data_IF_464288216024
#
_entry.id   IF_464288216024
#
_cell.length_a   1.000
_cell.length_b   1.000
_cell.length_c   1.000
_cell.angle_alpha   90.00
_cell.angle_beta   90.00
_cell.angle_gamma   90.00
#
_symmetry.space_group_name_H-M   'P 1'
#
loop_
_entity.id
_entity.type
_entity.pdbx_description
1 polymer ?
#
# COMPACT_ATOMS: atom_id res chain seq x y z
N UNK A 1 19.58 21.37 22.90
CA UNK A 1 18.29 20.11 23.51
C UNK A 1 17.73 19.56 21.76
N UNK A 2 18.63 18.23 22.20
CA UNK A 2 18.36 17.58 20.63
C UNK A 2 16.71 16.68 21.05
N UNK A 3 15.52 17.29 20.24
CA UNK A 3 14.71 16.56 20.00
C UNK A 3 14.26 14.89 20.15
N UNK A 4 14.02 14.30 20.75
CA UNK A 4 13.83 12.71 21.20
C UNK A 4 12.49 12.66 20.17
N UNK A 5 12.48 12.36 18.93
CA UNK A 5 11.96 12.27 17.84
C UNK A 5 11.35 10.73 18.22
N UNK A 6 9.83 10.80 18.44
CA UNK A 6 9.47 9.15 18.62
C UNK A 6 9.46 8.65 17.30
N UNK A 7 10.26 7.35 17.22
CA UNK A 7 10.37 6.36 16.16
C UNK A 7 9.08 5.69 16.11
N UNK A 8 8.10 5.01 14.97
CA UNK A 8 7.55 4.06 15.42
C UNK A 8 7.88 2.68 14.93
N UNK A 9 8.07 1.59 15.65
CA UNK A 9 9.03 0.60 15.69
C UNK A 9 8.11 -0.39 15.16
N UNK A 10 6.35 -0.68 15.41
CA UNK A 10 6.13 -1.51 14.53
C UNK A 10 4.27 -1.14 14.78
N UNK A 11 3.88 -1.27 13.80
CA UNK A 11 2.24 -1.18 13.09
C UNK A 11 1.40 -2.74 13.30
N UNK A 12 0.50 -2.82 14.28
CA UNK A 12 -0.66 -3.84 13.83
C UNK A 12 -1.33 -3.74 13.78
N UNK A 13 -2.55 -3.90 12.85
CA UNK A 13 -3.80 -3.48 12.90
C UNK A 13 -3.91 -3.44 11.47
N UNK A 14 -5.44 -4.47 10.67
CA UNK A 14 -5.73 -4.23 9.30
C UNK A 14 -7.52 -4.17 9.50
N UNK A 15 -7.87 -3.09 8.29
CA UNK A 15 -9.02 -2.65 8.26
C UNK A 15 -10.31 -3.64 7.76
N UNK A 16 -10.57 -4.14 8.60
CA UNK A 16 -11.40 -5.56 8.45
C UNK A 16 -13.21 -5.15 7.08
N UNK A 17 -13.06 -4.24 6.91
CA UNK A 17 -14.23 -3.29 6.31
C UNK A 17 -14.15 -3.76 4.77
N UNK A 18 -12.82 -3.39 4.06
CA UNK A 18 -11.96 -4.00 2.77
C UNK A 18 -11.64 -5.29 2.65
N UNK A 19 -12.66 -5.86 1.28
CA UNK A 19 -12.48 -7.28 0.99
C UNK A 19 -10.79 -7.52 -0.03
N UNK A 20 -10.10 -8.26 0.42
CA UNK A 20 -8.43 -8.59 -0.07
C UNK A 20 -7.44 -7.43 0.30
N UNK A 21 -7.80 -7.18 1.82
CA UNK A 21 -6.80 -5.43 2.49
C UNK A 21 -5.28 -6.10 2.76
N UNK A 22 -5.35 -7.62 2.75
CA UNK A 22 -3.81 -8.11 2.78
C UNK A 22 -3.54 -9.21 1.60
N UNK A 23 -1.98 -9.15 0.94
CA UNK A 23 -1.48 -9.85 0.04
C UNK A 23 -0.14 -10.38 0.45
N UNK A 24 -0.44 -11.29 0.11
CA UNK A 24 1.18 -12.24 -0.14
C UNK A 24 1.89 -11.72 -1.09
N UNK A 25 3.06 -11.34 -0.92
CA UNK A 25 4.05 -11.44 -1.62
C UNK A 25 4.75 -12.62 -2.43
N UNK A 26 5.25 -12.96 -3.67
CA UNK A 26 5.52 -13.82 -4.30
C UNK A 26 6.41 -14.34 -3.92
N UNK A 27 7.75 -13.68 -3.22
CA UNK A 27 9.09 -14.23 -2.14
C UNK A 27 8.45 -14.78 -1.46
N UNK A 28 6.98 -14.94 -0.95
CA UNK A 28 7.01 -16.27 0.54
C UNK A 28 7.26 -15.74 1.81
N UNK A 29 7.61 -14.73 1.70
CA UNK A 29 8.37 -13.72 3.32
C UNK A 29 7.71 -12.77 3.71
N UNK A 30 7.10 -11.90 2.64
CA UNK A 30 6.41 -10.92 3.14
C UNK A 30 4.96 -11.04 2.44
N UNK A 31 4.41 -9.73 3.01
CA UNK A 31 2.75 -9.60 2.76
C UNK A 31 2.81 -7.77 2.32
N UNK A 32 2.07 -7.36 1.66
CA UNK A 32 1.42 -6.51 2.28
C UNK A 32 -0.15 -6.14 2.77
N UNK A 33 -0.59 -5.06 3.41
CA UNK A 33 -1.22 -4.74 3.97
C UNK A 33 -1.66 -3.26 4.02
N UNK A 34 -3.11 -2.73 3.50
CA UNK A 34 -3.70 -1.40 3.57
C UNK A 34 -3.90 -1.51 5.21
N UNK A 35 -3.36 0.24 5.45
CA UNK A 35 -3.46 0.83 6.70
C UNK A 35 -3.55 1.94 6.05
N UNK A 36 -5.26 2.39 6.69
CA UNK A 36 -5.72 3.97 6.46
C UNK A 36 -5.60 4.30 4.95
N UNK A 37 -4.72 5.32 4.69
CA UNK A 37 -3.65 5.76 3.33
C UNK A 37 -2.46 5.33 2.85
N UNK A 38 -2.20 4.35 3.77
CA UNK A 38 -0.72 4.16 3.62
C UNK A 38 -0.67 2.22 3.44
N UNK A 39 0.64 1.73 2.70
CA UNK A 39 0.39 0.47 2.41
C UNK A 39 1.61 0.02 3.64
N UNK A 40 1.33 -1.26 4.44
CA UNK A 40 2.71 -2.01 4.98
C UNK A 40 3.52 -2.59 4.39
N UNK A 41 4.51 -3.25 4.35
CA UNK A 41 4.94 -4.20 3.95
C UNK A 41 5.62 -4.85 4.87
N UNK A 42 5.24 -5.66 5.58
CA UNK A 42 6.28 -6.85 6.70
C UNK A 42 6.20 -8.09 6.47
N UNK A 43 6.43 -8.92 7.28
CA UNK A 43 6.55 -10.20 7.36
C UNK A 43 5.80 -10.79 8.49
N UNK A 44 5.84 -11.78 8.95
CA UNK A 44 5.18 -12.20 10.16
C UNK A 44 5.92 -12.72 11.58
N UNK A 45 7.10 -12.55 11.23
CA UNK A 45 8.22 -12.50 12.41
C UNK A 45 8.81 -10.96 12.86
N UNK A 46 8.18 -10.56 13.22
CA UNK A 46 8.44 -8.81 13.51
C UNK A 46 10.05 -8.64 14.00
N UNK A 47 10.61 -9.69 14.55
CA UNK A 47 11.94 -9.50 14.87
C UNK A 47 12.98 -9.85 13.99
N UNK A 48 13.05 -9.78 12.69
CA UNK A 48 13.65 -10.52 11.68
C UNK A 48 13.74 -9.23 10.75
N UNK A 49 12.77 -8.30 10.36
CA UNK A 49 12.59 -7.32 9.39
C UNK A 49 12.19 -6.26 10.06
N UNK A 50 12.54 -4.95 9.76
CA UNK A 50 11.48 -3.80 10.24
C UNK A 50 10.12 -3.63 8.80
N UNK A 51 9.17 -2.62 9.60
CA UNK A 51 8.06 -2.69 8.46
C UNK A 51 8.45 -1.53 7.72
N UNK A 52 8.32 -1.82 6.06
CA UNK A 52 8.34 -0.19 5.28
C UNK A 52 6.54 0.40 5.13
N UNK A 53 6.72 1.52 4.86
CA UNK A 53 5.69 1.81 5.29
C UNK A 53 5.52 3.23 3.80
N UNK A 54 4.49 2.62 2.89
CA UNK A 54 4.74 3.50 1.47
C UNK A 54 3.70 4.52 1.74
N UNK A 55 4.14 5.25 1.43
CA UNK A 55 3.12 6.93 1.98
C UNK A 55 3.09 7.77 0.60
N UNK A 56 1.76 8.22 0.10
CA UNK A 56 1.91 8.84 -0.74
C UNK A 56 0.58 8.98 -1.58
N UNK A 57 -0.32 8.12 -0.67
CA UNK A 57 -2.00 8.66 -1.31
C UNK A 57 -2.36 9.64 0.30
N UNK A 58 -3.37 10.41 -0.33
CA UNK A 58 -4.01 11.25 0.74
C UNK A 58 -5.07 11.32 1.17
N UNK A 59 -5.43 9.97 0.68
CA UNK A 59 -7.16 9.35 0.93
C UNK A 59 -6.96 7.66 1.56
N UNK A 60 -8.39 7.13 1.74
CA UNK A 60 -8.75 5.86 2.32
C UNK A 60 -8.05 5.00 0.75
N UNK A 61 -7.02 4.42 1.09
CA UNK A 61 -7.08 3.55 -0.27
C UNK A 61 -7.60 2.63 0.02
N UNK A 62 -8.34 2.02 -1.45
CA UNK A 62 -9.53 1.09 -1.56
C UNK A 62 -9.86 -0.42 -1.75
N UNK A 63 -8.18 0.02 -2.73
CA UNK A 63 -7.60 -1.41 -3.26
C UNK A 63 -6.27 -1.50 -3.46
N UNK A 64 -5.65 -2.96 -3.40
CA UNK A 64 -4.63 -3.18 -3.36
C UNK A 64 -4.02 -4.41 -4.38
N UNK A 65 -2.68 -4.41 -4.92
CA UNK A 65 -2.65 -5.91 -5.81
C UNK A 65 -1.13 -5.82 -6.05
N UNK A 66 -0.53 -7.28 -6.14
CA UNK A 66 0.95 -7.01 -6.34
C UNK A 66 1.07 -7.83 -7.84
N UNK A 67 1.69 -7.08 -8.42
CA UNK A 67 2.38 -7.82 -10.15
C UNK A 67 2.48 -9.72 -9.67
N UNK A 68 2.87 -10.39 -10.81
CA UNK A 68 3.22 -11.80 -10.29
C UNK A 68 4.35 -11.66 -10.53
N UNK A 69 5.48 -10.92 -10.93
CA UNK A 69 6.60 -10.93 -10.66
C UNK A 69 7.26 -10.31 -9.33
N UNK A 70 6.32 -9.80 -8.36
CA UNK A 70 6.50 -9.30 -7.24
C UNK A 70 7.40 -7.39 -7.42
N UNK A 71 7.62 -7.25 -8.77
CA UNK A 71 8.23 -6.11 -8.90
C UNK A 71 7.71 -5.27 -8.37
N UNK A 72 6.25 -5.12 -9.13
CA UNK A 72 5.60 -3.69 -8.36
C UNK A 72 4.29 -4.00 -7.81
N UNK A 73 3.75 -2.79 -6.86
CA UNK A 73 2.01 -2.81 -6.16
C UNK A 73 1.85 -2.01 -6.92
N UNK A 74 0.48 -1.88 -6.89
CA UNK A 74 -0.48 -1.06 -7.57
C UNK A 74 -1.98 -0.50 -6.12
N UNK A 75 -2.24 0.45 -6.02
CA UNK A 75 -2.82 0.76 -4.84
C UNK A 75 -3.83 2.10 -5.76
N UNK A 76 -5.00 1.77 -5.19
CA UNK A 76 -5.74 3.32 -5.71
C UNK A 76 -6.82 3.89 -4.28
N UNK A 77 -6.97 5.26 -4.18
CA UNK A 77 -7.78 5.71 -3.27
C UNK A 77 -9.00 5.92 -3.58
N UNK A 78 -9.93 6.46 -2.39
CA UNK A 78 -11.27 6.95 -2.62
C UNK A 78 -11.06 8.68 -2.93
N UNK A 79 -12.34 9.07 -3.60
CA UNK A 79 -11.65 10.80 -3.10
C UNK A 79 -12.16 11.03 -4.83
N UNK A 80 -12.40 12.71 -4.66
CA UNK A 80 -12.29 13.61 -5.79
C UNK A 80 -11.15 13.16 -6.63
N UNK A 81 -10.24 13.29 -6.08
CA UNK A 81 -8.54 12.77 -6.55
C UNK A 81 -7.93 11.30 -6.00
N UNK A 82 -9.20 10.50 -7.30
CA UNK A 82 -8.83 8.87 -7.61
C UNK A 82 -7.41 8.68 -7.82
N UNK A 83 -6.56 8.85 -7.19
CA UNK A 83 -5.32 8.39 -7.26
C UNK A 83 -4.86 7.02 -7.39
N UNK A 84 -3.78 6.04 -8.22
CA UNK A 84 -3.73 5.18 -8.65
C UNK A 84 -2.43 5.35 -8.34
N UNK A 85 -1.67 4.57 -7.51
CA UNK A 85 -0.20 4.72 -7.44
C UNK A 85 0.51 3.42 -7.92
N UNK A 86 1.68 3.51 -8.61
CA UNK A 86 2.61 2.34 -8.81
C UNK A 86 3.65 2.58 -7.80
N UNK A 87 4.18 1.39 -6.87
CA UNK A 87 5.09 1.33 -5.92
C UNK A 87 6.00 0.46 -6.78
N UNK A 88 7.44 0.72 -6.67
CA UNK A 88 8.84 -0.36 -6.91
C UNK A 88 8.63 -0.94 -5.49
N UNK A 89 8.89 -2.25 -5.68
CA UNK A 89 8.86 -2.71 -4.15
C UNK A 89 10.51 -3.43 -3.83
N UNK A 90 11.34 -3.32 -4.62
CA UNK A 90 12.47 -3.47 -3.81
C UNK A 90 13.19 -2.05 -4.09
N UNK A 91 12.68 -0.84 -4.51
CA UNK A 91 12.87 0.49 -3.69
C UNK A 91 12.13 1.15 -2.84
N UNK A 92 11.10 0.31 -2.63
CA UNK A 92 9.81 0.80 -1.33
C UNK A 92 9.74 2.11 -2.19
N UNK A 93 9.28 3.14 -3.08
CA UNK A 93 9.17 4.32 -3.32
C UNK A 93 7.94 4.31 -4.75
N UNK A 94 7.48 5.16 -4.64
CA UNK A 94 6.86 5.56 -5.88
C UNK A 94 7.14 5.39 -7.27
N UNK A 95 6.88 4.62 -7.90
CA UNK A 95 7.06 4.19 -9.57
C UNK A 95 6.36 5.41 -10.13
N UNK A 96 5.31 5.27 -10.00
CA UNK A 96 4.24 6.46 -11.07
C UNK A 96 2.69 6.29 -10.19
N UNK A 97 2.53 8.18 -10.56
CA UNK A 97 1.68 8.42 -9.99
C UNK A 97 0.32 8.80 -11.08
N UNK A 98 -0.92 8.37 -11.23
CA UNK A 98 -1.75 8.49 -12.03
C UNK A 98 -2.99 9.59 -11.85
N UNK A 99 -3.35 10.44 -11.81
CA UNK A 99 -4.21 11.29 -11.54
C UNK A 99 -4.92 11.33 -12.04
N UNK A 100 -5.67 11.59 -13.04
CA UNK A 100 -6.65 11.73 -14.09
C UNK A 100 -7.92 11.54 -13.99
N UNK A 101 -8.53 10.70 -12.66
CA UNK A 101 -9.37 10.28 -12.50
C UNK A 101 -10.70 11.34 -12.37
N UNK A 102 -10.78 12.91 -12.43
CA UNK A 102 -11.21 13.89 -12.04
C UNK A 102 -12.72 14.05 -12.29
N UNK A 103 -13.69 12.84 -12.84
CA UNK A 103 -15.06 13.12 -12.53
C UNK A 103 -16.15 12.48 -11.58
N UNK A 104 -17.14 13.26 -11.36
CA UNK A 104 -17.94 12.84 -10.01
C UNK A 104 -18.15 10.82 -10.35
N UNK A 105 -17.69 10.06 -9.51
CA UNK A 105 -17.90 9.25 -9.37
C UNK A 105 -17.35 8.15 -8.57
N UNK A 106 -16.81 7.98 -7.00
CA UNK A 106 -17.17 7.09 -6.37
C UNK A 106 -16.37 5.68 -6.25
N UNK A 107 -15.06 5.69 -6.37
CA UNK A 107 -14.41 4.38 -6.20
C UNK A 107 -13.71 3.68 -7.06
N UNK A 108 -11.77 4.01 -7.28
CA UNK A 108 -11.68 3.55 -7.87
C UNK A 108 -11.36 1.17 -8.08
N UNK A 109 -11.67 0.73 -8.66
CA UNK A 109 -11.89 -0.49 -8.74
C UNK A 109 -10.58 -1.32 -9.40
N UNK A 110 -9.46 -1.75 -8.53
CA UNK A 110 -8.75 -2.55 -9.39
C UNK A 110 -9.01 -4.28 -8.90
N UNK A 111 -9.70 -4.00 -10.42
CA UNK A 111 -9.74 -5.51 -11.38
C UNK A 111 -8.77 -5.84 -12.18
N UNK A 112 -7.75 -6.22 -11.72
CA UNK A 112 -6.92 -7.07 -12.47
C UNK A 112 -5.80 -6.35 -12.93
N UNK A 113 -4.79 -5.79 -12.71
CA UNK A 113 -3.78 -5.66 -13.67
C UNK A 113 -3.23 -6.69 -14.10
N UNK A 114 -2.75 -7.63 -14.08
CA UNK A 114 -2.16 -9.06 -14.51
C UNK A 114 -2.97 -10.05 -13.94
N UNK A 115 -3.95 -10.61 -15.13
CA UNK A 115 -4.45 -11.86 -15.62
C UNK A 115 -3.38 -12.48 -16.38
#
# INVERSE_FOLDING_TARGET
MQQSLLQLHYAIGFSGKMSRSVHFHPNSKEYICISGNQLIITNLNPTSTPQHFLKGHDNQITCVTISNNGKYIASGQQGDNSDVIIWDYDQKRIKYRLSEHDYEGRYVVCWNFFG
#
